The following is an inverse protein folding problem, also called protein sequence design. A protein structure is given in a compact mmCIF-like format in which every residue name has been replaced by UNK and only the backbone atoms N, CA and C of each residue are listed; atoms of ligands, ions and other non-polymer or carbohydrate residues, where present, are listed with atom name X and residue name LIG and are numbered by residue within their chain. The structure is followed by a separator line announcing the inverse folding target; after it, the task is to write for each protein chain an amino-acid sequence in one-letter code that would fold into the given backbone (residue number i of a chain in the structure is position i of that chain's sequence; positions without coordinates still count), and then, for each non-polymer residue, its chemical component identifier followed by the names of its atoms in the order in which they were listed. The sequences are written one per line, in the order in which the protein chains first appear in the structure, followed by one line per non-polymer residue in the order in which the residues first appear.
data_IF_640116142417
#
_entry.id   IF_640116142417
#
_cell.length_a   1.000
_cell.length_b   1.000
_cell.length_c   1.000
_cell.angle_alpha   90.00
_cell.angle_beta   90.00
_cell.angle_gamma   90.00
#
_symmetry.space_group_name_H-M   'P 1'
#
loop_
_entity.id
_entity.type
_entity.pdbx_description
1 polymer ?
#
# COMPACT_ATOMS: atom_id res chain seq x y z
N UNK A 1 16.87 16.66 0.55
CA UNK A 1 16.81 15.30 0.43
C UNK A 1 16.07 14.62 1.13
N UNK A 2 15.44 15.13 2.02
CA UNK A 2 14.26 14.88 3.08
C UNK A 2 12.66 14.68 2.37
N UNK A 3 12.50 15.82 1.79
CA UNK A 3 11.27 15.48 0.91
C UNK A 3 10.91 14.43 -0.03
N UNK A 4 12.21 14.19 -0.88
CA UNK A 4 12.21 13.13 -1.78
C UNK A 4 12.18 11.68 -1.08
N UNK A 5 12.60 11.57 0.00
CA UNK A 5 12.63 9.95 0.85
C UNK A 5 11.01 9.68 1.48
N UNK A 6 10.68 10.82 1.42
CA UNK A 6 9.10 10.62 2.28
C UNK A 6 8.16 10.40 0.88
N UNK A 7 8.62 11.04 -0.12
CA UNK A 7 7.52 10.63 -1.38
C UNK A 7 7.69 9.03 -1.26
N UNK A 8 8.90 8.83 -1.72
CA UNK A 8 8.86 7.33 -1.95
C UNK A 8 8.39 6.56 -0.94
N UNK A 9 8.38 6.67 0.19
CA UNK A 9 7.40 6.08 1.24
C UNK A 9 6.20 5.77 1.35
N UNK A 10 5.85 7.07 0.03
CA UNK A 10 4.37 6.80 -0.43
C UNK A 10 3.78 6.04 -1.68
N UNK A 11 5.05 5.72 -2.61
CA UNK A 11 5.10 4.49 -3.45
C UNK A 11 4.89 3.48 -3.35
N UNK A 12 3.57 2.87 -3.97
CA UNK A 12 3.16 1.76 -3.83
C UNK A 12 4.32 1.02 -4.56
N UNK A 13 4.38 -0.27 -3.23
CA UNK A 13 5.60 -0.94 -3.29
C UNK A 13 5.95 -2.34 -4.69
N UNK A 14 4.50 -2.00 -5.64
CA UNK A 14 4.57 -3.63 -6.61
C UNK A 14 4.55 -2.88 -7.77
N UNK A 15 3.90 -1.42 -8.18
CA UNK A 15 4.47 -0.82 -9.70
C UNK A 15 5.67 0.19 -9.40
N UNK A 16 5.90 0.61 -8.44
CA UNK A 16 6.77 1.82 -8.07
C UNK A 16 5.90 3.28 -9.14
N UNK A 17 5.10 3.23 -9.50
CA UNK A 17 4.43 4.13 -10.48
C UNK A 17 3.59 5.03 -9.85
N UNK A 18 2.59 4.32 -9.08
CA UNK A 18 1.83 5.65 -8.19
C UNK A 18 1.68 5.80 -6.57
N UNK A 19 0.95 6.45 -6.37
CA UNK A 19 0.82 6.18 -4.96
C UNK A 19 0.55 5.46 -4.16
N UNK A 20 0.36 4.76 -2.94
CA UNK A 20 -0.32 4.28 -1.79
C UNK A 20 -1.24 4.79 -1.52
N UNK A 21 -2.79 3.57 -1.82
CA UNK A 21 -3.77 4.61 -1.69
C UNK A 21 -4.78 3.31 -0.76
N UNK A 22 -4.12 1.96 -0.65
CA UNK A 22 -5.12 1.26 0.28
C UNK A 22 -4.30 0.35 1.41
N UNK A 23 -5.04 0.33 1.90
CA UNK A 23 -4.54 -0.58 3.81
C UNK A 23 -5.79 -1.64 3.36
N UNK A 24 -4.59 -3.07 3.87
CA UNK A 24 -4.99 -4.16 3.89
C UNK A 24 -5.87 -4.59 5.44
N UNK A 25 -6.59 -5.26 5.36
CA UNK A 25 -7.41 -5.46 6.50
C UNK A 25 -7.47 -6.94 6.81
N UNK A 26 -6.42 -7.55 7.74
CA UNK A 26 -7.00 -7.22 8.92
C UNK A 26 -5.89 -5.94 9.60
N UNK A 27 -4.55 -6.05 9.24
CA UNK A 27 -2.81 -5.92 9.04
C UNK A 27 -2.75 -4.48 9.44
N UNK A 28 -3.51 -3.64 8.40
CA UNK A 28 -4.04 -1.98 8.63
C UNK A 28 -2.23 -1.31 7.30
N UNK A 29 -1.68 -2.46 7.41
CA UNK A 29 -0.59 -1.94 6.18
C UNK A 29 -0.95 -1.48 4.58
N UNK A 30 -0.62 -0.58 4.22
CA UNK A 30 -0.07 0.81 3.56
C UNK A 30 0.97 0.33 2.32
N UNK A 31 0.20 -0.27 1.24
CA UNK A 31 1.65 -1.11 0.48
C UNK A 31 1.61 -0.43 -1.14
N UNK A 32 0.05 -0.80 -1.30
CA UNK A 32 -0.05 -0.37 -2.53
C UNK A 32 -0.92 0.35 -3.44
N UNK A 33 -0.90 0.31 -4.09
CA UNK A 33 -2.36 1.48 -5.03
C UNK A 33 -3.41 0.90 -4.97
N UNK A 34 -4.72 1.34 -5.91
CA UNK A 34 -6.14 0.86 -5.90
C UNK A 34 -5.59 -0.50 -7.12
N UNK A 35 -4.78 -0.08 -8.15
CA UNK A 35 -4.93 -0.93 -9.39
C UNK A 35 -3.98 -2.57 -9.14
N UNK A 36 -2.80 -2.10 -8.34
CA UNK A 36 -1.97 -3.22 -7.62
C UNK A 36 -2.75 -4.37 -6.38
N UNK A 37 -3.60 -3.62 -5.92
CA UNK A 37 -4.21 -4.53 -4.58
C UNK A 37 -5.44 -5.43 -4.98
N UNK A 38 -5.79 -5.56 -6.11
CA UNK A 38 -6.72 -6.62 -6.22
C UNK A 38 -5.69 -8.16 -6.35
N UNK A 39 -4.56 -7.76 -6.68
CA UNK A 39 -3.61 -8.81 -6.98
C UNK A 39 -3.21 -9.56 -5.95
N UNK A 40 -3.15 -9.22 -4.83
CA UNK A 40 -2.57 -9.25 -3.63
C UNK A 40 -3.66 -9.96 -2.35
N UNK A 41 -2.86 -10.98 -2.15
CA UNK A 41 -3.49 -12.35 -1.15
C UNK A 41 -3.04 -12.45 0.42
N UNK A 42 -1.76 -11.71 0.13
CA UNK A 42 -0.92 -11.78 1.60
C UNK A 42 0.16 -10.55 1.39
N UNK A 43 -0.08 -9.41 2.77
CA UNK A 43 0.72 -8.67 3.04
C UNK A 43 2.00 -8.57 3.07
N UNK A 44 2.87 -8.57 2.19
CA UNK A 44 4.19 -7.84 1.77
C UNK A 44 5.48 -7.69 2.69
N UNK A 45 4.20 -7.07 4.39
CA UNK A 45 4.71 -6.69 5.11
C UNK A 45 4.81 -7.12 6.39
N UNK A 46 3.84 -7.95 6.32
CA UNK A 46 3.79 -8.60 7.65
C UNK A 46 3.26 -10.29 7.52
N UNK A 47 3.46 -10.68 6.01
CA UNK A 47 2.39 -11.81 6.09
C UNK A 47 1.17 -12.07 6.56
N UNK A 48 0.32 -11.27 6.86
CA UNK A 48 -0.87 -12.02 7.24
C UNK A 48 -1.82 -11.82 6.13
N UNK A 49 -2.84 -12.85 5.93
CA UNK A 49 -3.64 -12.66 5.10
C UNK A 49 -4.63 -11.63 4.72
N UNK A 50 -4.71 -11.47 3.29
CA UNK A 50 -5.58 -9.86 2.77
C UNK A 50 -7.13 -10.83 3.46
N UNK A 51 -7.81 -10.26 3.91
CA UNK A 51 -9.27 -10.25 4.11
C UNK A 51 -10.24 -9.23 3.44
N UNK A 52 -10.05 -8.30 3.44
CA UNK A 52 -9.98 -6.92 3.19
C UNK A 52 -9.40 -5.76 2.58
N UNK A 53 -9.79 -5.15 1.87
CA UNK A 53 -9.13 -3.51 1.65
C UNK A 53 -9.92 -2.32 1.91
N UNK A 54 -9.24 -1.46 1.93
CA UNK A 54 -9.84 0.17 2.55
C UNK A 54 -9.13 0.81 1.61
N UNK A 55 -9.57 2.29 0.77
CA UNK A 55 -8.96 3.00 -0.53
C UNK A 55 -9.10 4.09 1.32
N UNK A 56 -7.72 4.62 1.21
CA UNK A 56 -7.15 5.75 2.02
C UNK A 56 -7.14 6.96 1.55
N UNK A 57 -7.06 8.35 1.88
CA UNK A 57 -7.19 9.26 1.76
C UNK A 57 -6.62 10.10 2.30
N UNK A 58 -5.36 10.69 2.21
CA UNK A 58 -4.45 11.54 2.49
C UNK A 58 -4.80 12.80 2.30
N UNK A 59 -4.79 13.74 3.04
CA UNK A 59 -5.12 15.72 2.71
C UNK A 59 -3.62 15.90 2.30
#
# INVERSE_FOLDING_TARGET
EENISLKEKLKCKVCLEKDVAVAFLPCGHLVCCTDCAPAIRICIICNEMVKGTVKTFFP
#
